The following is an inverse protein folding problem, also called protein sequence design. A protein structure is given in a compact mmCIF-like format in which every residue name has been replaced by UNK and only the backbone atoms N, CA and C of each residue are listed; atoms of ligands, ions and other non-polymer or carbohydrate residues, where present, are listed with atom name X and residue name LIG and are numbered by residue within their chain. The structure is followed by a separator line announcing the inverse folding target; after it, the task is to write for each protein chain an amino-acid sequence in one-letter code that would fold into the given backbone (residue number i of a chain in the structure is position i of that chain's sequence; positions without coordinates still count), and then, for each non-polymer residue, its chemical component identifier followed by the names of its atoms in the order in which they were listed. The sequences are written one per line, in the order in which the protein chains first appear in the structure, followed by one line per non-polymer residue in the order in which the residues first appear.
data_IF_731831154233
#
_entry.id   IF_731831154233
#
_cell.length_a   1.000
_cell.length_b   1.000
_cell.length_c   1.000
_cell.angle_alpha   90.00
_cell.angle_beta   90.00
_cell.angle_gamma   90.00
#
_symmetry.space_group_name_H-M   'P 1'
#
loop_
_entity.id
_entity.type
_entity.pdbx_description
1 polymer ?
#
# COMPACT_ATOMS: atom_id res chain seq x y z
N UNK A 1 -26.88 -26.28 -15.28
CA UNK A 1 -27.12 -25.51 -13.85
C UNK A 1 -25.56 -25.36 -12.88
N UNK A 2 -25.00 -26.54 -12.72
CA UNK A 2 -24.12 -26.69 -12.36
C UNK A 2 -22.68 -25.67 -12.84
N UNK A 3 -22.50 -25.36 -14.11
CA UNK A 3 -21.80 -24.95 -14.68
C UNK A 3 -22.08 -23.53 -14.56
N UNK A 4 -23.35 -22.81 -14.48
CA UNK A 4 -23.19 -21.63 -14.29
C UNK A 4 -23.43 -21.05 -12.25
N UNK A 5 -23.51 -21.90 -11.82
CA UNK A 5 -23.43 -22.04 -10.49
C UNK A 5 -21.66 -21.50 -10.23
N UNK A 6 -20.72 -22.49 -10.79
CA UNK A 6 -19.51 -22.20 -11.06
C UNK A 6 -18.86 -21.43 -11.22
N UNK A 7 -19.54 -20.82 -12.44
CA UNK A 7 -19.13 -19.60 -12.86
C UNK A 7 -19.44 -18.02 -12.42
N UNK A 8 -20.17 -18.19 -11.54
CA UNK A 8 -21.07 -16.65 -10.69
C UNK A 8 -20.18 -17.15 -8.86
N UNK A 9 -19.60 -18.21 -8.79
CA UNK A 9 -18.50 -18.30 -7.79
C UNK A 9 -17.29 -17.69 -7.96
N UNK A 10 -16.29 -18.25 -9.49
CA UNK A 10 -15.22 -17.69 -9.61
C UNK A 10 -15.61 -16.57 -10.14
N UNK A 11 -16.90 -15.85 -10.75
CA UNK A 11 -16.39 -14.38 -10.86
C UNK A 11 -16.73 -13.40 -9.55
N UNK A 12 -17.39 -13.84 -8.62
CA UNK A 12 -17.70 -13.23 -6.94
C UNK A 12 -15.88 -13.53 -6.58
N UNK A 13 -15.49 -14.06 -6.70
CA UNK A 13 -14.30 -14.79 -6.05
C UNK A 13 -13.44 -13.91 -6.57
N UNK A 14 -13.29 -13.40 -8.08
CA UNK A 14 -12.40 -12.21 -8.62
C UNK A 14 -12.44 -10.85 -8.22
N UNK A 15 -13.82 -10.61 -8.56
CA UNK A 15 -14.40 -9.28 -7.50
C UNK A 15 -13.05 -9.31 -5.96
N UNK A 16 -14.15 -10.27 -5.53
CA UNK A 16 -13.34 -9.95 -3.75
C UNK A 16 -12.03 -10.28 -3.93
N UNK A 17 -11.08 -10.70 -4.53
CA UNK A 17 -9.83 -10.68 -4.80
C UNK A 17 -9.42 -9.16 -5.36
N UNK A 18 -9.84 -8.62 -6.25
CA UNK A 18 -9.58 -7.26 -6.78
C UNK A 18 -9.49 -6.39 -5.70
N UNK A 19 -10.76 -6.50 -5.23
CA UNK A 19 -11.46 -5.71 -4.07
C UNK A 19 -10.09 -5.38 -3.21
N UNK A 20 -9.81 -6.42 -2.34
CA UNK A 20 -8.64 -6.42 -1.63
C UNK A 20 -7.25 -6.47 -2.28
N UNK A 21 -7.05 -6.62 -3.67
CA UNK A 21 -5.59 -5.83 -3.93
C UNK A 21 -5.76 -4.34 -3.41
N UNK A 22 -6.59 -3.40 -3.90
CA UNK A 22 -6.61 -2.14 -3.55
C UNK A 22 -6.28 -1.83 -2.31
N UNK A 23 -7.27 -2.61 -1.07
CA UNK A 23 -6.67 -2.35 0.46
C UNK A 23 -5.22 -2.06 0.88
N UNK A 24 -4.78 -3.24 0.24
CA UNK A 24 -2.90 -3.17 0.88
C UNK A 24 -1.79 -2.87 -0.20
N UNK A 25 -2.10 -2.77 -1.24
CA UNK A 25 -1.39 -2.59 -2.56
C UNK A 25 -1.07 -1.16 -2.81
N UNK A 26 -1.27 -0.12 -1.76
CA UNK A 26 -0.87 1.04 -1.79
C UNK A 26 -0.06 1.36 -1.16
N UNK A 27 0.26 0.65 0.36
CA UNK A 27 0.68 0.98 1.40
C UNK A 27 2.21 -0.04 1.20
N UNK A 28 1.97 -1.49 0.37
CA UNK A 28 3.29 -2.44 -0.39
C UNK A 28 3.81 -1.57 -1.02
N UNK A 29 3.04 -0.88 -1.92
CA UNK A 29 3.71 0.04 -3.16
C UNK A 29 4.91 0.86 -2.47
N UNK A 30 4.61 1.63 -1.92
CA UNK A 30 5.70 2.66 -0.94
C UNK A 30 6.29 2.13 -0.55
N UNK A 31 6.68 0.69 0.06
CA UNK A 31 8.15 0.02 0.86
C UNK A 31 8.87 -0.33 -0.17
N UNK A 32 8.33 -0.58 -1.52
CA UNK A 32 8.94 -1.40 -2.72
C UNK A 32 9.75 0.36 -3.27
N UNK A 33 9.53 1.00 -3.41
CA UNK A 33 10.12 2.12 -3.99
C UNK A 33 11.34 2.87 -3.05
N UNK A 34 11.47 2.05 -1.39
CA UNK A 34 12.17 2.43 -0.27
C UNK A 34 13.54 2.83 -1.25
N UNK A 35 14.75 1.97 -2.01
CA UNK A 35 15.62 2.14 -2.24
C UNK A 35 16.12 3.24 -3.51
N UNK A 36 15.08 3.39 -3.81
CA UNK A 36 14.97 5.56 -4.47
C UNK A 36 15.15 6.28 -3.65
N UNK A 37 13.74 6.17 -2.73
CA UNK A 37 13.70 7.27 -1.42
C UNK A 37 14.28 7.83 -0.90
N UNK A 38 15.15 6.32 -0.35
CA UNK A 38 16.67 6.77 0.66
C UNK A 38 17.33 7.86 0.19
N UNK A 39 17.78 7.47 -1.21
CA UNK A 39 19.01 8.40 -2.02
C UNK A 39 18.61 9.93 -1.90
N UNK A 40 17.29 10.53 -2.02
CA UNK A 40 17.00 11.41 -2.17
C UNK A 40 16.44 12.18 -0.75
N UNK A 41 15.76 11.51 0.63
CA UNK A 41 15.00 12.06 1.36
C UNK A 41 16.14 12.61 2.60
N UNK A 42 15.89 13.36 3.72
CA UNK A 42 16.66 13.72 4.69
C UNK A 42 16.86 12.15 5.85
N UNK A 43 16.14 11.41 5.69
CA UNK A 43 16.13 10.49 6.46
C UNK A 43 16.90 9.21 6.13
N UNK A 44 17.42 9.02 4.85
CA UNK A 44 18.25 8.16 4.46
C UNK A 44 17.86 6.66 4.76
N UNK A 45 18.38 5.51 5.22
CA UNK A 45 18.47 4.24 5.68
C UNK A 45 17.85 4.27 6.99
N UNK A 46 17.32 5.45 7.71
CA UNK A 46 16.46 5.66 9.08
C UNK A 46 14.93 5.38 8.00
N UNK A 47 14.85 5.73 7.23
CA UNK A 47 13.73 5.88 6.42
C UNK A 47 12.19 4.81 6.66
N UNK A 48 13.01 3.64 6.09
CA UNK A 48 12.16 2.02 6.86
C UNK A 48 11.99 1.82 8.11
N UNK A 49 12.97 2.40 8.95
CA UNK A 49 12.72 1.77 10.43
C UNK A 49 11.51 3.36 10.79
N UNK A 50 11.55 4.36 10.27
CA UNK A 50 10.47 5.47 10.69
C UNK A 50 9.19 5.39 10.11
N UNK A 51 9.06 4.40 8.72
CA UNK A 51 7.85 4.41 7.94
C UNK A 51 7.44 2.81 8.88
N UNK A 52 8.25 1.69 9.58
CA UNK A 52 7.43 0.98 10.56
C UNK A 52 6.90 1.19 11.19
N UNK A 53 7.27 2.41 12.08
CA UNK A 53 6.89 2.86 13.59
C UNK A 53 5.48 3.87 13.06
N UNK A 54 5.41 5.10 11.79
CA UNK A 54 4.79 5.11 11.55
C UNK A 54 2.84 4.05 11.12
N UNK A 55 3.66 2.71 10.29
CA UNK A 55 2.64 2.06 10.08
C UNK A 55 1.96 1.37 11.89
N UNK A 56 2.94 1.15 12.73
CA UNK A 56 2.52 1.15 13.71
C UNK A 56 1.41 1.38 14.47
N UNK A 57 1.33 2.84 14.26
CA UNK A 57 0.70 3.97 14.60
C UNK A 57 -0.71 3.83 14.07
N UNK A 58 -0.58 3.15 12.85
CA UNK A 58 -2.20 3.38 12.27
C UNK A 58 -2.97 1.81 13.57
N UNK A 59 -2.19 1.00 14.15
CA UNK A 59 -2.71 0.07 15.13
C UNK A 59 -3.96 0.82 15.81
N UNK A 60 -3.44 2.15 16.03
CA UNK A 60 -4.69 2.57 17.26
C UNK A 60 -6.61 2.79 16.68
N UNK A 61 -6.24 3.05 14.92
CA UNK A 61 -7.61 3.21 14.06
C UNK A 61 -7.94 1.69 14.17
N UNK A 62 -7.53 0.54 14.25
CA UNK A 62 -7.98 -0.83 14.96
C UNK A 62 -8.62 -0.65 15.96
N UNK A 63 -8.06 -0.30 17.30
CA UNK A 63 -8.82 0.24 18.87
C UNK A 63 -9.80 1.02 18.51
N UNK A 64 -10.00 1.91 18.03
CA UNK A 64 -11.11 2.96 17.90
C UNK A 64 -12.18 2.11 17.22
N UNK A 65 -12.23 1.65 16.51
CA UNK A 65 -13.18 0.36 15.59
C UNK A 65 -13.49 -0.26 16.65
N UNK A 66 -12.67 -1.18 17.03
CA UNK A 66 -13.40 -2.13 18.11
C UNK A 66 -13.88 -1.68 19.18
N UNK A 67 -13.64 -0.14 19.54
CA UNK A 67 -14.39 0.21 21.23
C UNK A 67 -15.84 0.68 20.04
N UNK A 68 -15.86 1.30 18.62
CA UNK A 68 -16.75 2.06 18.35
C UNK A 68 -18.21 0.78 18.18
N UNK A 69 -17.94 -0.16 17.50
CA UNK A 69 -18.30 -1.50 17.35
C UNK A 69 -19.02 -2.41 19.04
N UNK A 70 -18.54 -2.46 19.90
CA UNK A 70 -18.37 -2.70 21.36
C UNK A 70 -19.76 -1.44 22.07
N UNK A 71 -19.52 -0.18 22.06
CA UNK A 71 -20.14 1.18 22.32
C UNK A 71 -21.70 0.78 21.27
N UNK A 72 -21.26 0.22 19.83
CA UNK A 72 -22.71 0.16 18.95
C UNK A 72 -23.51 -0.87 19.01
N UNK A 73 -23.45 -2.31 20.48
CA UNK A 73 -24.81 -2.99 20.06
C UNK A 73 -24.69 -3.82 18.62
N UNK A 74 -22.88 -3.55 17.89
CA UNK A 74 -23.31 -4.56 16.45
C UNK A 74 -24.50 -4.03 16.02
N UNK A 75 -25.76 -2.92 15.65
CA UNK A 75 -26.93 -2.74 14.98
C UNK A 75 -26.63 -2.01 13.68
N UNK A 76 -25.33 -1.54 13.39
CA UNK A 76 -24.96 -0.83 12.04
C UNK A 76 -24.19 -1.41 11.14
N UNK A 77 -24.86 -1.44 10.08
CA UNK A 77 -24.29 -2.45 9.43
C UNK A 77 -23.45 -1.00 8.17
N UNK A 78 -22.13 -0.34 8.55
CA UNK A 78 -21.76 0.98 7.65
C UNK A 78 -20.12 0.14 7.16
N UNK A 79 -20.48 -1.23 7.26
CA UNK A 79 -19.09 -2.11 6.16
C UNK A 79 -19.16 -1.24 4.68
N UNK A 80 -20.04 -1.25 3.95
CA UNK A 80 -20.27 -0.77 2.59
C UNK A 80 -19.86 0.52 2.06
N UNK A 81 -20.21 1.26 2.78
CA UNK A 81 -19.38 2.71 3.22
C UNK A 81 -18.31 2.96 3.46
N UNK A 82 -17.99 2.22 4.23
CA UNK A 82 -16.46 2.34 5.00
C UNK A 82 -15.85 1.59 4.18
N UNK A 83 -15.67 0.75 3.46
CA UNK A 83 -14.79 0.17 2.18
C UNK A 83 -15.23 0.95 1.42
N UNK A 84 -16.22 1.57 0.84
CA UNK A 84 -15.66 2.54 -0.45
C UNK A 84 -14.91 3.82 -0.11
N UNK A 85 -15.10 4.58 1.20
CA UNK A 85 -14.13 5.32 1.76
C UNK A 85 -12.51 4.79 1.81
N UNK A 86 -12.55 3.64 2.39
CA UNK A 86 -10.94 3.36 2.17
C UNK A 86 -10.34 3.56 1.07
N UNK A 87 -10.71 2.49 -0.14
CA UNK A 87 -10.55 2.52 -1.27
C UNK A 87 -10.39 4.02 -2.58
N UNK A 88 -11.35 4.81 -2.05
CA UNK A 88 -11.27 6.10 -2.39
C UNK A 88 -9.77 6.90 -2.17
N UNK A 89 -9.84 6.74 -0.71
CA UNK A 89 -8.72 7.40 0.12
C UNK A 89 -7.41 7.27 -0.25
N UNK A 90 -7.36 5.53 -0.54
CA UNK A 90 -6.03 5.14 -0.62
C UNK A 90 -5.93 5.31 -2.33
N UNK A 91 -6.45 5.20 -2.95
CA UNK A 91 -6.37 6.33 -4.31
C UNK A 91 -5.60 7.27 -4.68
N UNK A 92 -6.58 8.20 -4.11
CA UNK A 92 -6.64 9.56 -3.69
C UNK A 92 -5.39 9.67 -2.93
N UNK A 93 -4.91 9.17 -1.95
CA UNK A 93 -3.57 9.25 -1.60
C UNK A 93 -2.46 8.84 -2.22
N UNK A 94 -2.39 7.56 -3.08
CA UNK A 94 -0.97 7.50 -3.83
C UNK A 94 -0.90 8.62 -5.24
N UNK A 95 -2.22 8.94 -5.54
CA UNK A 95 -2.23 10.27 -6.42
C UNK A 95 -1.43 11.45 -6.39
N UNK A 96 -1.60 11.33 -5.23
CA UNK A 96 -1.15 12.68 -4.04
C UNK A 96 0.20 12.79 -3.86
N UNK A 97 0.38 11.54 -3.25
CA UNK A 97 1.72 11.09 -3.24
C UNK A 97 2.58 11.14 -4.67
N UNK A 98 2.41 10.49 -5.46
CA UNK A 98 3.41 10.52 -6.65
C UNK A 98 4.00 12.32 -6.96
N UNK A 99 3.14 13.14 -6.64
CA UNK A 99 3.63 14.58 -7.07
C UNK A 99 4.60 15.20 -5.64
N UNK A 100 3.98 14.50 -4.22
CA UNK A 100 4.55 15.41 -3.08
C UNK A 100 5.90 14.33 -2.33
N UNK A 101 5.99 12.95 -2.91
CA UNK A 101 6.79 12.31 -1.95
C UNK A 101 8.22 12.81 -1.74
N UNK A 102 8.44 13.83 -2.44
CA UNK A 102 10.05 14.12 -2.48
C UNK A 102 10.49 15.41 -1.48
N UNK A 103 8.94 15.88 -1.23
CA UNK A 103 8.71 17.64 -0.95
C UNK A 103 8.97 17.17 0.59
N UNK A 104 10.08 18.15 1.53
CA UNK A 104 10.66 18.07 3.15
C UNK A 104 9.50 19.23 3.48
N UNK A 105 9.30 19.16 4.48
CA UNK A 105 9.70 20.24 5.77
C UNK A 105 10.41 20.63 6.62
N UNK A 106 10.90 21.38 7.40
CA UNK A 106 11.67 21.78 8.53
C UNK A 106 11.04 21.48 10.01
N UNK A 107 11.12 20.37 11.00
CA UNK A 107 10.70 20.65 11.97
C UNK A 107 11.94 20.07 12.97
N UNK A 108 11.85 20.95 13.99
CA UNK A 108 12.89 21.72 15.00
C UNK A 108 14.14 21.84 14.55
N UNK A 109 14.06 22.60 13.29
CA UNK A 109 15.34 22.53 12.73
C UNK A 109 16.08 21.80 11.50
N UNK A 110 15.53 20.22 11.55
CA UNK A 110 16.25 19.65 10.61
C UNK A 110 14.83 19.24 9.40
N UNK A 111 15.25 18.95 8.05
CA UNK A 111 14.91 18.58 6.96
C UNK A 111 13.61 17.31 7.33
N UNK A 112 12.04 16.70 7.53
CA UNK A 112 11.62 15.49 7.29
C UNK A 112 11.34 15.40 5.94
N UNK A 113 10.14 14.25 5.86
CA UNK A 113 9.50 14.00 4.51
C UNK A 113 8.23 13.77 5.31
N UNK A 114 7.82 14.84 6.15
CA UNK A 114 6.52 14.94 6.52
C UNK A 114 5.60 14.55 5.91
N UNK A 115 5.36 14.76 4.55
CA UNK A 115 4.16 14.55 3.66
C UNK A 115 4.48 13.45 3.48
N UNK A 116 5.40 12.45 2.94
CA UNK A 116 5.28 10.97 2.89
C UNK A 116 4.91 10.18 4.16
N UNK A 117 5.65 11.02 4.60
CA UNK A 117 5.21 10.08 6.56
C UNK A 117 3.29 10.11 7.07
N UNK A 118 2.96 11.54 6.52
CA UNK A 118 1.65 11.31 6.94
C UNK A 118 0.62 10.93 6.18
N UNK A 119 0.64 10.98 4.60
CA UNK A 119 0.30 10.04 3.84
C UNK A 119 0.40 8.44 3.76
N UNK A 120 1.65 8.27 4.40
CA UNK A 120 1.82 6.35 4.60
C UNK A 120 1.38 6.02 5.64
N UNK A 121 0.92 7.25 6.90
CA UNK A 121 0.10 6.92 8.07
C UNK A 121 -1.22 6.45 7.64
N UNK A 122 -1.39 7.49 7.00
CA UNK A 122 -3.13 7.49 5.96
C UNK A 122 -3.69 6.25 5.38
N UNK A 123 -2.90 5.52 4.51
CA UNK A 123 -2.49 4.39 3.85
C UNK A 123 -2.48 3.40 4.77
N UNK A 124 -1.56 3.42 6.29
CA UNK A 124 -1.73 2.27 6.83
C UNK A 124 -2.87 2.43 7.89
N UNK A 125 -3.34 3.46 8.27
CA UNK A 125 -4.72 3.49 9.04
C UNK A 125 -5.38 2.79 8.07
N UNK A 126 -5.79 3.70 7.27
CA UNK A 126 -7.12 2.61 5.30
C UNK A 126 -6.70 1.31 5.54
N UNK A 127 -5.43 0.42 5.52
CA UNK A 127 -5.22 -0.56 5.18
C UNK A 127 -5.51 -1.64 6.52
N UNK A 128 -5.20 -1.26 7.71
CA UNK A 128 -5.66 -2.07 8.69
C UNK A 128 -7.18 -2.06 9.02
N UNK A 129 -7.89 -0.81 9.02
CA UNK A 129 -9.01 -0.80 8.91
C UNK A 129 -9.71 -1.74 7.61
N UNK A 130 -9.36 -1.83 6.71
CA UNK A 130 -10.10 -2.88 5.90
C UNK A 130 -9.72 -4.29 6.31
N UNK A 131 -8.83 -4.85 6.73
CA UNK A 131 -8.79 -6.50 6.94
C UNK A 131 -9.93 -6.66 8.31
N UNK A 132 -9.74 -5.52 8.82
CA UNK A 132 -11.01 -5.54 10.25
C UNK A 132 -12.21 -5.14 10.00
N UNK A 133 -12.38 -5.36 8.46
CA UNK A 133 -14.07 -4.48 8.37
C UNK A 133 -14.42 -5.84 7.08
N UNK A 134 -13.78 -6.30 6.64
CA UNK A 134 -13.88 -7.08 4.91
C UNK A 134 -13.87 -8.70 5.94
N UNK A 135 -13.32 -9.23 7.07
CA UNK A 135 -13.03 -10.01 6.97
C UNK A 135 -14.73 -10.23 7.82
N UNK A 136 -15.20 -9.58 8.64
CA UNK A 136 -16.24 -10.18 9.10
C UNK A 136 -17.42 -9.76 8.50
N UNK A 137 -17.31 -8.75 7.09
CA UNK A 137 -18.45 -9.26 5.82
C UNK A 137 -18.26 -10.13 5.11
N UNK A 138 -17.12 -10.66 4.95
CA UNK A 138 -17.12 -11.75 4.62
C UNK A 138 -17.00 -13.19 5.10
N UNK A 139 -17.54 -12.88 6.36
CA UNK A 139 -18.08 -14.05 7.19
C UNK A 139 -19.53 -13.99 7.14
N UNK A 140 -20.33 -13.07 6.65
CA UNK A 140 -21.66 -13.38 6.20
C UNK A 140 -22.24 -14.31 4.86
N UNK A 141 -20.79 -14.72 3.93
CA UNK A 141 -20.75 -15.47 2.77
C UNK A 141 -20.31 -16.89 2.85
N UNK A 142 -20.37 -17.61 2.44
CA UNK A 142 -19.82 -18.73 1.36
C UNK A 142 -17.91 -18.73 2.00
N UNK A 143 -17.53 -19.95 2.62
CA UNK A 143 -16.50 -20.07 2.86
C UNK A 143 -15.56 -19.62 1.61
N UNK A 144 -15.49 -19.85 0.87
CA UNK A 144 -14.89 -19.95 -0.77
C UNK A 144 -14.43 -18.68 -1.01
N UNK A 145 -14.83 -17.67 -0.40
CA UNK A 145 -14.75 -15.84 -0.44
C UNK A 145 -13.51 -15.70 0.34
N UNK A 146 -13.48 -15.81 1.37
CA UNK A 146 -12.42 -15.75 2.02
C UNK A 146 -11.43 -16.59 1.74
N UNK A 147 -10.86 -17.90 0.83
CA UNK A 147 -9.79 -18.12 0.14
C UNK A 147 -9.63 -16.87 -0.77
N UNK A 148 -10.67 -16.45 -1.59
CA UNK A 148 -10.19 -15.33 -2.56
C UNK A 148 -9.88 -14.11 -2.04
N UNK A 149 -10.14 -13.63 -0.76
CA UNK A 149 -9.75 -12.54 0.11
C UNK A 149 -7.89 -12.37 0.25
N UNK A 150 -7.49 -13.99 0.96
CA UNK A 150 -6.25 -14.13 1.31
C UNK A 150 -5.69 -14.51 -0.28
N UNK A 151 -5.83 -14.68 -1.40
CA UNK A 151 -5.25 -14.60 -2.64
C UNK A 151 -5.62 -12.88 -3.15
N UNK A 152 -5.94 -12.72 -2.69
CA UNK A 152 -5.90 -11.08 -2.89
C UNK A 152 -5.14 -10.37 -1.99
N UNK A 153 -4.79 -10.37 -1.16
CA UNK A 153 -4.01 -10.18 -0.15
C UNK A 153 -2.29 -10.46 -0.45
N UNK A 154 -2.12 -11.48 -1.04
CA UNK A 154 -0.87 -12.41 -1.75
C UNK A 154 -0.67 -11.21 -3.11
N UNK A 155 -1.97 -10.98 -3.64
CA UNK A 155 -1.85 -10.33 -4.84
C UNK A 155 -1.31 -8.52 -4.57
N UNK A 156 -2.06 -8.48 -4.23
CA UNK A 156 -1.17 -6.78 -3.28
C UNK A 156 0.16 -6.38 -3.18
N UNK A 157 1.13 -7.65 -2.61
CA UNK A 157 2.09 -7.47 -2.72
C UNK A 157 2.73 -7.80 -4.04
N UNK A 158 2.44 -9.01 -4.62
CA UNK A 158 3.13 -9.37 -5.92
C UNK A 158 3.05 -8.04 -7.12
N UNK A 159 2.00 -7.56 -7.31
CA UNK A 159 1.86 -6.48 -8.11
C UNK A 159 2.84 -5.15 -8.13
N UNK A 160 2.75 -4.88 -7.33
CA UNK A 160 3.74 -3.66 -6.83
C UNK A 160 5.21 -4.51 -6.95
N UNK A 161 5.61 -5.08 -6.16
CA UNK A 161 7.19 -5.98 -6.39
C UNK A 161 7.43 -6.02 -8.23
N UNK A 162 6.31 -6.76 -9.14
CA UNK A 162 6.46 -6.90 -10.44
C UNK A 162 6.58 -5.62 -11.19
N UNK A 163 5.81 -4.61 -10.54
CA UNK A 163 6.54 -3.20 -11.53
C UNK A 163 7.56 -2.68 -10.44
N UNK A 164 8.11 -3.06 -9.60
CA UNK A 164 9.35 -2.74 -9.10
C UNK A 164 10.77 -3.16 -9.83
N UNK A 165 10.32 -4.58 -9.96
CA UNK A 165 10.68 -5.08 -10.56
C UNK A 165 11.31 -4.43 -12.25
N UNK A 166 9.81 -4.43 -13.06
CA UNK A 166 9.84 -3.92 -13.94
C UNK A 166 10.55 -2.25 -14.21
N UNK A 167 10.47 -1.72 -12.97
CA UNK A 167 11.19 -0.44 -13.10
C UNK A 167 12.27 -0.32 -12.76
N UNK A 168 12.81 -1.41 -11.92
CA UNK A 168 14.47 -1.44 -11.73
C UNK A 168 14.88 -1.24 -10.74
N UNK A 169 14.31 -0.90 -9.92
CA UNK A 169 14.41 -0.23 -8.27
C UNK A 169 15.48 -0.86 -7.51
N UNK A 170 16.44 -0.05 -6.67
CA UNK A 170 17.63 -0.23 -6.39
C UNK A 170 18.67 -0.84 -6.75
N UNK A 171 19.15 -0.72 -8.00
CA UNK A 171 20.58 -1.52 -8.70
C UNK A 171 21.14 -0.88 -8.57
N UNK A 172 22.26 -1.08 -8.16
CA UNK A 172 24.23 -0.58 -7.59
C UNK A 172 25.05 -1.21 -7.80
N UNK A 173 25.60 -0.89 -9.41
CA UNK A 173 26.65 -1.54 -9.79
C UNK A 173 28.15 -0.64 -9.64
N UNK A 174 29.26 -1.33 -9.26
CA UNK A 174 30.57 -1.24 -9.11
C UNK A 174 31.34 -0.97 -10.27
N UNK A 175 31.89 0.58 -10.70
CA UNK A 175 32.29 0.66 -11.81
C UNK A 175 33.54 1.37 -11.74
N UNK A 176 34.66 0.77 -12.24
CA UNK A 176 36.53 1.58 -12.36
C UNK A 176 36.16 2.60 -12.53
N UNK A 177 36.90 3.66 -11.88
CA UNK A 177 36.72 5.21 -12.29
C UNK A 177 38.08 5.57 -13.35
N UNK A 178 38.74 4.28 -13.87
CA UNK A 178 40.40 4.79 -14.27
C UNK A 178 41.38 4.84 -14.10
N UNK A 179 41.52 4.57 -12.24
CA UNK A 179 42.09 4.44 -11.66
C UNK A 179 42.25 2.87 -10.66
N UNK A 180 41.81 1.79 -11.27
CA UNK A 180 41.48 0.87 -10.43
C UNK A 180 41.03 0.85 -8.85
N UNK A 181 40.05 1.78 -8.94
CA UNK A 181 39.18 2.05 -7.97
C UNK A 181 37.87 1.81 -8.09
N UNK A 182 37.09 0.78 -7.37
CA UNK A 182 35.42 0.46 -7.79
C UNK A 182 34.72 1.36 -7.17
N UNK A 183 33.96 2.01 -7.76
CA UNK A 183 32.85 3.33 -6.97
C UNK A 183 31.96 2.66 -7.25
N UNK A 184 30.72 2.95 -5.90
CA UNK A 184 29.48 2.41 -6.62
C UNK A 184 28.42 3.53 -7.31
N UNK A 185 28.21 3.06 -8.37
CA UNK A 185 27.02 3.77 -9.26
C UNK A 185 25.75 2.86 -9.41
N UNK A 186 24.71 4.46 -8.68
CA UNK A 186 23.45 3.70 -8.52
C UNK A 186 22.76 3.65 -9.90
N UNK A 187 22.14 3.12 -10.61
CA UNK A 187 21.56 2.77 -11.66
C UNK A 187 20.49 3.33 -11.82
N UNK A 188 19.82 4.25 -12.43
CA UNK A 188 18.56 5.28 -12.87
C UNK A 188 17.66 4.00 -12.71
N UNK A 189 16.16 3.98 -12.42
CA UNK A 189 15.26 3.09 -13.00
C UNK A 189 14.88 3.49 -14.28
N UNK A 190 14.11 2.78 -14.64
CA UNK A 190 13.57 2.80 -16.50
C UNK A 190 12.86 3.68 -16.48
N UNK A 191 11.31 4.10 -14.82
CA UNK A 191 10.61 5.26 -15.16
C UNK A 191 10.38 5.88 -13.81
N UNK A 192 10.17 6.91 -13.61
CA UNK A 192 10.10 7.97 -11.81
C UNK A 192 9.24 7.23 -11.53
N UNK A 193 9.60 7.61 -9.66
CA UNK A 193 8.56 7.07 -8.48
C UNK A 193 7.39 7.37 -8.70
N UNK A 194 7.21 8.77 -9.22
CA UNK A 194 5.39 9.26 -9.73
C UNK A 194 5.27 8.79 -10.37
N UNK A 195 5.92 7.71 -12.27
CA UNK A 195 5.16 7.13 -12.99
C UNK A 195 4.97 5.90 -12.05
N UNK A 196 5.51 5.11 -11.20
CA UNK A 196 5.09 4.31 -10.66
C UNK A 196 3.73 3.95 -9.54
N UNK A 197 3.45 5.50 -9.01
CA UNK A 197 2.37 5.79 -7.90
C UNK A 197 1.29 5.93 -9.10
N UNK A 198 1.36 6.42 -10.17
CA UNK A 198 0.35 6.50 -11.24
C UNK A 198 0.32 5.41 -11.44
N UNK A 199 0.78 4.38 -11.75
CA UNK A 199 0.62 3.21 -12.34
C UNK A 199 -0.12 2.39 -11.25
N UNK A 200 0.51 2.01 -10.02
CA UNK A 200 -0.23 1.50 -8.61
C UNK A 200 -1.74 2.40 -8.48
N UNK A 201 -1.92 3.65 -8.66
CA UNK A 201 -3.39 4.35 -8.50
C UNK A 201 -4.76 3.90 -9.64
N UNK A 202 -3.69 3.33 -10.67
CA UNK A 202 -4.38 2.62 -11.87
C UNK A 202 -5.24 1.17 -11.38
N UNK A 203 -4.29 0.74 -10.94
CA UNK A 203 -4.61 -1.06 -10.58
C UNK A 203 -5.34 -1.18 -9.18
N UNK A 204 -4.99 0.10 -8.48
CA UNK A 204 -6.23 0.13 -7.25
C UNK A 204 -7.60 0.82 -7.80
N UNK A 205 -8.38 1.03 -8.45
CA UNK A 205 -9.12 1.28 -8.92
C UNK A 205 -9.72 0.06 -9.85
N UNK A 206 -9.27 -0.66 -9.97
CA UNK A 206 -10.46 -2.16 -10.93
C UNK A 206 -10.68 -2.66 -9.73
#
# INVERSE_FOLDING_TARGET
MWAKLQLKTIFVSTLVALFVVGSWLNLCGVWIEFPLMVNRLPEKWALPATMGLVSNLANIGVIIIALIRRLSRGGVTYEIPVNICILTTGTIVLIVLAFVWHKTTTINGSPHSSYLMGFSLTLALVDCTSSVTFLPFLDRYEPIYMNAYFIGEALSNLLPALLGIAQGVGKTSCIDDGNGTLTPYDTPPRFSVQTYFLALSKIDLF
#
